data_IF_293449925528
#
_entry.id   IF_293449925528
#
_cell.length_a   1.000
_cell.length_b   1.000
_cell.length_c   1.000
_cell.angle_alpha   90.00
_cell.angle_beta   90.00
_cell.angle_gamma   90.00
#
_symmetry.space_group_name_H-M   'P 1'
#
loop_
_entity.id
_entity.type
_entity.pdbx_description
1 polymer ?
#
# COMPACT_ATOMS: atom_id res chain seq x y z
N UNK A 1 -10.60 3.82 23.08
CA UNK A 1 -10.33 3.86 21.40
C UNK A 1 -11.20 4.82 20.90
N UNK A 2 -12.43 3.75 20.64
CA UNK A 2 -13.73 4.42 19.78
C UNK A 2 -14.24 5.55 20.81
N UNK A 3 -14.32 5.51 22.05
CA UNK A 3 -15.11 6.30 23.05
C UNK A 3 -13.98 7.70 22.83
N UNK A 4 -13.00 7.78 22.62
CA UNK A 4 -12.02 9.38 22.49
C UNK A 4 -11.73 9.78 21.58
N UNK A 5 -12.53 9.40 20.23
CA UNK A 5 -12.51 10.45 19.17
C UNK A 5 -14.16 11.76 19.33
N UNK A 6 -13.69 12.77 19.33
CA UNK A 6 -15.08 12.90 19.27
C UNK A 6 -15.50 13.24 17.92
N UNK A 7 -16.58 14.04 17.80
CA UNK A 7 -16.67 14.00 15.86
C UNK A 7 -16.17 14.53 14.71
N UNK A 8 -15.11 15.72 15.62
CA UNK A 8 -14.55 16.48 14.69
C UNK A 8 -13.23 15.78 14.07
N UNK A 9 -12.85 14.64 14.64
CA UNK A 9 -11.77 13.89 14.47
C UNK A 9 -10.56 14.24 15.75
N UNK A 10 -10.74 15.45 16.03
CA UNK A 10 -9.79 15.49 17.53
C UNK A 10 -9.31 14.30 18.96
N UNK A 11 -8.73 13.76 19.16
CA UNK A 11 -7.80 12.49 19.81
C UNK A 11 -7.74 13.66 21.35
N UNK A 12 -8.50 13.28 21.77
CA UNK A 12 -8.41 13.81 23.56
C UNK A 12 -7.03 13.25 23.93
N UNK A 13 -6.17 14.14 24.63
CA UNK A 13 -5.07 13.37 25.45
C UNK A 13 -5.33 13.08 26.32
N UNK A 14 -4.51 12.61 26.95
CA UNK A 14 -4.33 11.52 28.41
C UNK A 14 -4.40 12.37 29.49
N UNK A 15 -4.27 13.74 29.41
CA UNK A 15 -5.00 14.93 30.62
C UNK A 15 -6.53 14.79 30.31
N UNK A 16 -6.92 14.51 29.85
CA UNK A 16 -8.94 14.83 29.15
C UNK A 16 -9.00 16.26 28.93
N UNK A 17 -8.12 17.02 28.85
CA UNK A 17 -8.50 18.66 29.14
C UNK A 17 -7.93 19.34 27.75
N UNK A 18 -6.73 18.61 27.03
CA UNK A 18 -6.09 19.09 25.58
C UNK A 18 -6.85 17.99 24.57
N UNK A 19 -6.95 19.02 23.73
CA UNK A 19 -6.85 18.16 22.23
C UNK A 19 -5.36 18.50 21.24
N UNK A 20 -5.23 16.97 20.67
CA UNK A 20 -4.16 16.39 20.01
C UNK A 20 -5.03 16.89 18.53
N UNK A 21 -4.91 18.09 17.56
CA UNK A 21 -4.98 18.32 16.28
C UNK A 21 -3.59 17.82 15.77
N UNK A 22 -3.76 16.47 14.78
CA UNK A 22 -2.23 16.37 14.16
C UNK A 22 -2.72 16.64 13.00
N UNK A 23 -1.81 17.59 12.08
CA UNK A 23 -1.86 18.79 11.07
C UNK A 23 -1.53 18.50 9.89
N UNK A 24 -0.69 16.97 9.88
CA UNK A 24 0.14 16.66 8.90
C UNK A 24 -0.64 15.46 8.16
N UNK A 25 -1.65 15.31 8.56
CA UNK A 25 -3.02 14.32 7.96
C UNK A 25 -4.02 14.37 7.43
N UNK A 26 -4.33 14.61 6.51
CA UNK A 26 -5.44 14.68 5.78
C UNK A 26 -6.63 14.04 6.05
N UNK A 27 -7.24 14.73 6.71
CA UNK A 27 -8.38 14.01 7.91
C UNK A 27 -8.76 13.10 8.79
N UNK A 28 -7.64 13.47 9.79
CA UNK A 28 -7.89 12.80 11.13
C UNK A 28 -8.82 11.37 11.98
N UNK A 29 -8.95 10.75 10.95
CA UNK A 29 -9.41 9.69 11.29
C UNK A 29 -8.28 8.29 10.62
N UNK A 30 -7.68 7.93 11.02
CA UNK A 30 -6.78 6.62 10.75
C UNK A 30 -7.95 5.40 11.17
N UNK A 31 -8.90 5.36 10.34
CA UNK A 31 -10.13 4.25 9.88
C UNK A 31 -9.51 2.95 9.85
N UNK A 32 -8.03 2.85 9.31
CA UNK A 32 -7.62 1.52 9.17
C UNK A 32 -6.37 1.13 9.93
N UNK A 33 -6.68 0.86 11.59
CA UNK A 33 -5.49 0.41 12.28
C UNK A 33 -5.76 -1.12 12.84
N UNK A 34 -4.82 -1.83 12.00
CA UNK A 34 -5.11 -3.24 12.53
C UNK A 34 -4.55 -4.08 11.12
N UNK A 35 -5.25 -5.50 10.80
CA UNK A 35 -5.23 -6.37 10.12
C UNK A 35 -5.62 -5.96 9.01
N UNK A 36 -5.57 -4.50 8.78
CA UNK A 36 -5.95 -4.18 7.26
C UNK A 36 -4.97 -3.49 6.46
N UNK A 37 -5.60 -2.88 4.91
CA UNK A 37 -4.92 -2.28 3.98
C UNK A 37 -4.50 -0.71 4.74
N UNK A 38 -3.82 -0.42 5.15
CA UNK A 38 -3.42 0.84 5.31
C UNK A 38 -3.59 1.73 4.75
N UNK A 39 -3.30 3.06 4.53
CA UNK A 39 -3.45 4.37 3.59
C UNK A 39 -2.18 4.22 2.80
N UNK A 40 -2.64 4.40 1.47
CA UNK A 40 -1.97 4.34 0.53
C UNK A 40 -1.05 5.45 0.60
N UNK A 41 0.54 4.78 0.18
CA UNK A 41 1.56 5.67 0.12
C UNK A 41 1.89 6.30 -1.17
N UNK A 42 1.66 7.88 -1.85
CA UNK A 42 1.42 7.96 -2.74
C UNK A 42 2.65 9.26 -3.09
N UNK A 43 3.39 8.74 -3.64
CA UNK A 43 4.14 10.07 -4.41
C UNK A 43 3.85 11.46 -5.49
N UNK A 44 4.43 12.40 -5.47
CA UNK A 44 3.08 13.68 -6.19
C UNK A 44 3.04 13.10 -7.43
N UNK A 45 3.38 12.34 -8.17
CA UNK A 45 3.86 12.03 -9.48
C UNK A 45 3.82 12.97 -10.65
N UNK A 46 3.24 12.85 -11.66
CA UNK A 46 3.29 13.81 -13.05
C UNK A 46 2.48 14.98 -12.46
N UNK A 47 1.28 14.96 -11.70
CA UNK A 47 0.69 16.01 -11.04
C UNK A 47 1.34 17.16 -10.52
N UNK A 48 2.84 16.71 -9.86
CA UNK A 48 3.11 18.17 -9.07
C UNK A 48 4.45 17.93 -8.64
N UNK A 49 5.07 17.15 -9.38
CA UNK A 49 6.68 16.72 -10.21
C UNK A 49 7.03 16.67 -10.91
N UNK A 50 8.51 17.50 -11.35
CA UNK A 50 9.21 17.81 -12.86
C UNK A 50 9.44 16.76 -13.32
N UNK A 51 9.88 15.74 -12.34
CA UNK A 51 10.77 14.33 -12.55
C UNK A 51 9.46 13.36 -12.93
N UNK A 52 8.15 13.50 -12.46
CA UNK A 52 6.88 12.18 -12.28
C UNK A 52 6.82 11.77 -13.73
N UNK A 53 7.44 10.29 -13.80
CA UNK A 53 6.90 9.62 -15.27
C UNK A 53 5.71 9.28 -15.69
N UNK A 54 4.77 8.67 -14.62
CA UNK A 54 3.40 8.29 -14.13
C UNK A 54 2.60 8.90 -13.14
N UNK A 55 1.53 8.95 -14.01
CA UNK A 55 0.36 10.06 -12.64
C UNK A 55 0.34 8.68 -11.40
N UNK A 56 1.25 9.11 -10.64
CA UNK A 56 1.09 8.18 -9.21
C UNK A 56 -0.30 8.85 -8.51
N UNK A 57 -0.85 10.01 -8.55
CA UNK A 57 -1.71 10.17 -7.65
C UNK A 57 -2.82 10.28 -8.18
N UNK A 58 -3.71 9.59 -9.19
CA UNK A 58 -5.08 9.06 -9.70
C UNK A 58 -4.55 7.74 -9.42
N UNK A 59 -3.89 7.32 -9.78
CA UNK A 59 -3.47 5.41 -9.45
C UNK A 59 -3.87 5.51 -8.26
N UNK A 60 -2.85 5.87 -6.96
CA UNK A 60 -2.60 5.68 -6.13
C UNK A 60 -4.19 5.50 -5.34
N UNK A 61 -4.85 6.87 -5.83
CA UNK A 61 -5.99 7.54 -4.98
C UNK A 61 -7.47 6.19 -5.01
N UNK A 62 -7.25 6.12 -6.30
CA UNK A 62 -8.24 4.96 -6.84
C UNK A 62 -8.03 3.89 -6.33
N UNK A 63 -6.70 3.21 -5.93
CA UNK A 63 -6.54 2.42 -5.14
C UNK A 63 -6.35 2.57 -3.45
N UNK A 64 -6.67 3.41 -2.94
CA UNK A 64 -6.91 4.00 -1.35
C UNK A 64 -8.31 4.10 -1.70
N UNK A 65 -9.13 4.81 -2.51
CA UNK A 65 -10.60 3.89 -2.21
C UNK A 65 -11.09 3.29 -2.20
N UNK A 66 -10.62 1.85 -3.13
CA UNK A 66 -10.64 0.30 -3.09
C UNK A 66 -10.60 -0.07 -2.24
N UNK A 67 -9.47 -0.08 -1.90
CA UNK A 67 -8.75 -0.75 -0.38
C UNK A 67 -8.44 -0.40 1.01
N UNK A 68 -8.64 0.84 1.17
CA UNK A 68 -8.30 1.32 2.57
C UNK A 68 -9.29 0.88 3.56
N UNK A 69 -8.35 0.28 4.91
CA UNK A 69 -9.56 -0.43 5.45
C UNK A 69 -10.24 -1.59 5.48
N UNK A 70 -9.75 -2.75 4.71
CA UNK A 70 -10.02 -3.55 3.55
C UNK A 70 -9.63 -4.74 5.09
N UNK A 71 -9.82 -5.81 5.63
CA UNK A 71 -9.07 -6.51 6.11
C UNK A 71 -8.62 -7.40 5.95
N UNK A 72 -7.66 -7.97 6.08
CA UNK A 72 -6.76 -9.17 5.67
C UNK A 72 -6.10 -9.78 7.42
N UNK A 73 -5.27 -10.95 6.75
CA UNK A 73 -5.03 -11.68 7.72
C UNK A 73 -3.53 -10.88 8.48
N UNK A 74 -3.33 -9.93 7.66
CA UNK A 74 -2.07 -9.18 8.88
C UNK A 74 -2.27 -7.30 8.22
N UNK A 75 -1.08 -6.89 8.68
CA UNK A 75 -1.12 -5.06 8.25
C UNK A 75 -0.55 -5.53 7.08
N UNK A 76 -1.31 -4.40 6.08
CA UNK A 76 -1.01 -4.87 4.55
C UNK A 76 -0.85 -2.99 3.75
N UNK A 77 0.60 -2.80 3.66
CA UNK A 77 0.58 -1.47 2.90
C UNK A 77 1.10 -1.73 1.39
N UNK A 78 0.66 -0.44 0.64
CA UNK A 78 0.41 -0.74 -0.98
C UNK A 78 1.22 0.79 -1.14
N UNK A 79 2.02 1.29 -1.76
CA UNK A 79 2.46 2.11 -2.25
C UNK A 79 2.74 2.89 -4.04
N UNK A 80 2.67 3.84 -4.44
CA UNK A 80 2.95 4.28 -5.55
C UNK A 80 3.87 5.21 -6.10
N UNK A 81 4.46 4.66 -6.75
CA UNK A 81 5.77 6.22 -7.10
C UNK A 81 5.27 6.11 -8.41
N UNK A 82 5.31 7.44 -8.88
CA UNK A 82 5.70 7.86 -10.85
C UNK A 82 6.62 7.39 -11.42
N UNK A 83 7.97 7.22 -10.56
CA UNK A 83 9.25 7.31 -11.37
C UNK A 83 10.27 6.54 -10.32
N UNK A 84 11.35 6.31 -10.86
CA UNK A 84 12.50 5.34 -10.21
C UNK A 84 12.99 6.15 -8.73
N UNK A 85 12.66 7.47 -8.64
CA UNK A 85 13.32 8.34 -7.77
C UNK A 85 12.73 7.21 -6.10
N UNK A 86 11.58 6.30 -6.16
CA UNK A 86 11.19 5.95 -5.16
C UNK A 86 10.82 6.81 -3.98
N UNK A 87 10.01 8.00 -4.34
CA UNK A 87 9.51 8.95 -3.10
C UNK A 87 8.38 8.33 -2.08
N UNK A 88 8.04 6.95 -2.45
CA UNK A 88 6.79 6.55 -1.93
C UNK A 88 7.42 4.89 -1.12
N UNK A 89 8.71 4.65 -1.57
CA UNK A 89 9.21 3.67 -1.03
C UNK A 89 8.80 2.29 -1.11
N UNK A 90 7.84 2.35 -2.89
CA UNK A 90 7.08 0.73 -2.65
C UNK A 90 8.26 -0.45 -2.94
N UNK A 91 9.38 -0.33 -3.12
CA UNK A 91 10.32 -1.52 -3.10
C UNK A 91 9.85 -2.66 -1.88
N UNK A 92 9.83 -1.42 -0.17
CA UNK A 92 9.76 -1.83 1.09
C UNK A 92 8.41 -2.05 1.50
N UNK A 93 7.32 -1.90 0.65
CA UNK A 93 5.65 -2.57 0.38
C UNK A 93 5.11 -3.25 0.33
N UNK A 94 4.51 -4.13 0.90
CA UNK A 94 3.97 -5.75 0.65
C UNK A 94 3.47 -5.21 -0.72
N UNK A 95 2.54 -4.06 -1.46
CA UNK A 95 2.76 -4.19 -3.05
C UNK A 95 3.35 -2.58 -3.19
N UNK A 96 4.21 -2.66 -3.92
CA UNK A 96 5.29 -1.53 -4.57
C UNK A 96 4.81 -1.56 -6.10
N UNK A 97 4.34 -0.20 -6.23
CA UNK A 97 3.82 0.30 -7.95
C UNK A 97 5.17 1.55 -8.35
N UNK A 98 6.26 1.24 -9.03
CA UNK A 98 6.97 2.44 -9.69
C UNK A 98 6.65 2.57 -10.88
N UNK A 99 6.48 3.48 -11.10
CA UNK A 99 6.73 4.45 -12.60
C UNK A 99 8.00 4.31 -13.58
N UNK A 100 8.13 4.13 -14.09
CA UNK A 100 8.78 4.26 -15.46
C UNK A 100 8.47 4.82 -16.97
N UNK A 101 9.28 5.14 -17.75
CA UNK A 101 8.48 5.60 -19.01
C UNK A 101 8.12 5.01 -19.59
N UNK A 102 7.76 3.65 -19.69
CA UNK A 102 6.81 2.71 -20.19
C UNK A 102 5.52 2.24 -20.07
N UNK A 103 5.23 2.44 -18.69
CA UNK A 103 4.29 2.37 -17.50
C UNK A 103 4.73 1.81 -16.55
N UNK A 104 4.41 1.33 -15.60
CA UNK A 104 4.03 0.72 -14.44
C UNK A 104 5.01 -0.68 -14.00
N UNK A 105 5.91 -0.63 -13.05
CA UNK A 105 6.91 -1.93 -12.32
C UNK A 105 6.14 -2.42 -11.16
N UNK A 106 5.69 -3.40 -11.19
CA UNK A 106 5.18 -4.39 -9.91
C UNK A 106 5.69 -4.80 -8.74
N UNK A 107 5.96 -4.65 -7.79
CA UNK A 107 6.66 -5.36 -7.11
C UNK A 107 5.80 -5.86 -5.44
N UNK A 108 6.25 -6.95 -5.20
CA UNK A 108 5.59 -7.85 -3.98
C UNK A 108 6.09 -8.70 -2.98
N UNK A 109 5.91 -7.93 -1.76
CA UNK A 109 6.26 -9.08 -0.36
C UNK A 109 7.23 -8.00 0.27
N UNK A 110 7.54 -6.82 -0.20
CA UNK A 110 8.22 -5.88 0.53
C UNK A 110 7.54 -5.55 2.38
N UNK A 111 8.83 -5.49 2.61
CA UNK A 111 8.43 -5.11 4.41
C UNK A 111 9.45 -4.15 5.07
N UNK A 112 9.54 -2.73 5.55
CA UNK A 112 10.26 -2.25 6.85
C UNK A 112 9.98 -2.89 7.76
N UNK A 113 9.99 -4.29 8.18
CA UNK A 113 9.57 -4.71 9.52
C UNK A 113 11.10 -4.86 10.25
N UNK A 114 10.56 -5.73 11.21
CA UNK A 114 11.96 -6.27 12.01
C UNK A 114 12.82 -7.30 10.92
N UNK A 115 12.63 -8.10 9.93
CA UNK A 115 12.88 -8.79 9.45
C UNK A 115 12.46 -7.93 8.14
N UNK A 116 13.71 -6.62 8.03
CA UNK A 116 13.77 -5.89 6.20
C UNK A 116 13.66 -7.09 5.12
N UNK A 117 12.87 -6.49 4.27
CA UNK A 117 12.41 -7.75 2.86
C UNK A 117 12.24 -6.33 2.13
N UNK A 118 13.16 -6.74 0.63
CA UNK A 118 12.94 -6.03 -0.87
C UNK A 118 11.64 -6.75 -1.15
N UNK A 119 10.74 -5.80 -2.09
CA UNK A 119 9.79 -6.72 -2.91
C UNK A 119 10.08 -7.04 -3.82
N UNK A 120 9.97 -8.41 -4.41
CA UNK A 120 10.21 -9.22 -5.65
C UNK A 120 9.45 -8.65 -7.03
N UNK A 121 10.11 -7.98 -8.07
CA UNK A 121 9.85 -7.49 -9.34
C UNK A 121 8.64 -8.87 -9.85
N UNK A 122 7.64 -8.46 -10.24
CA UNK A 122 6.42 -9.50 -11.29
C UNK A 122 6.09 -9.63 -12.34
N UNK A 123 6.10 -8.11 -12.40
CA UNK A 123 5.10 -7.39 -13.40
C UNK A 123 6.00 -6.27 -13.97
N UNK A 124 6.15 -5.90 -15.21
CA UNK A 124 6.97 -4.89 -16.05
C UNK A 124 5.92 -3.82 -16.99
N UNK A 125 5.92 -2.88 -17.33
CA UNK A 125 5.69 -1.98 -18.54
C UNK A 125 4.10 -2.34 -18.45
N UNK A 126 3.43 -2.18 -17.24
CA UNK A 126 2.10 -2.46 -17.40
C UNK A 126 1.51 -0.89 -17.19
N UNK A 127 0.17 -0.94 -17.47
CA UNK A 127 -0.51 0.49 -17.98
C UNK A 127 -1.82 0.76 -16.29
N UNK A 128 -2.32 1.44 -16.04
CA UNK A 128 -2.59 1.34 -14.74
C UNK A 128 -4.08 1.02 -14.40
N UNK A 129 -4.78 -0.04 -16.11
CA UNK A 129 -5.56 -1.10 -15.82
C UNK A 129 -4.91 -1.89 -15.13
N UNK A 130 -4.32 -2.39 -15.77
CA UNK A 130 -3.23 -3.91 -15.51
C UNK A 130 -2.52 -3.90 -14.05
N UNK A 131 -2.72 -2.36 -13.76
CA UNK A 131 -1.96 -2.30 -12.37
C UNK A 131 -2.83 -2.75 -11.26
N UNK A 132 -4.20 -2.02 -12.11
CA UNK A 132 -5.23 -2.21 -10.95
C UNK A 132 -6.16 -3.88 -10.77
N UNK A 133 -5.93 -4.55 -12.37
CA UNK A 133 -6.39 -6.13 -12.14
C UNK A 133 -5.02 -6.67 -11.51
N UNK A 134 -3.95 -6.26 -11.05
CA UNK A 134 -2.68 -7.00 -10.82
C UNK A 134 -2.56 -7.00 -9.15
N UNK A 135 -3.28 -5.84 -8.34
CA UNK A 135 -3.41 -5.56 -7.51
C UNK A 135 -4.85 -6.75 -6.85
N UNK A 136 -5.26 -6.46 -7.19
CA UNK A 136 -7.16 -7.09 -7.07
C UNK A 136 -6.55 -8.35 -7.17
N UNK A 137 -6.03 -9.37 -7.95
CA UNK A 137 -5.68 -10.81 -7.89
C UNK A 137 -4.44 -10.67 -6.16
N UNK A 138 -3.36 -9.93 -6.38
CA UNK A 138 -2.80 -10.06 -5.16
C UNK A 138 -3.80 -9.89 -3.63
N UNK A 139 -4.27 -8.92 -3.69
CA UNK A 139 -4.85 -8.78 -2.43
C UNK A 139 -6.10 -10.22 -1.99
N UNK A 140 -6.45 -10.26 -3.42
CA UNK A 140 -7.64 -11.57 -3.18
C UNK A 140 -6.97 -12.87 -2.42
N UNK A 141 -6.02 -13.41 -3.44
CA UNK A 141 -5.03 -14.26 -3.25
C UNK A 141 -4.51 -14.41 -1.79
N UNK A 142 -4.35 -12.97 -1.52
CA UNK A 142 -3.44 -13.20 -0.12
C UNK A 142 -4.87 -13.26 1.39
N UNK A 143 -5.58 -12.40 0.93
CA UNK A 143 -7.00 -12.40 1.58
C UNK A 143 -7.42 -13.99 1.77
N UNK A 144 -7.28 -14.50 0.66
CA UNK A 144 -8.09 -16.17 1.23
C UNK A 144 -7.04 -17.24 1.19
N UNK A 145 -5.83 -17.39 1.18
CA UNK A 145 -4.98 -18.45 0.86
C UNK A 145 -3.79 -18.30 2.48
N UNK A 146 -3.57 -16.42 2.77
CA UNK A 146 -2.75 -16.13 3.49
C UNK A 146 -2.85 -16.63 5.25
N UNK A 147 -2.21 -17.49 5.98
CA UNK A 147 -2.21 -17.66 7.41
C UNK A 147 -2.11 -15.85 8.07
N UNK A 148 -1.66 -16.05 9.39
CA UNK A 148 -1.51 -14.46 10.15
C UNK A 148 -0.13 -14.20 9.93
N UNK A 149 0.09 -13.96 9.14
CA UNK A 149 1.81 -13.36 8.65
C UNK A 149 1.62 -12.29 7.66
N UNK A 150 2.43 -11.66 7.47
CA UNK A 150 2.69 -10.99 5.85
C UNK A 150 3.55 -11.49 4.76
N UNK A 151 2.63 -11.05 3.93
CA UNK A 151 2.71 -11.16 2.32
C UNK A 151 4.27 -11.98 1.88
N UNK A 152 4.73 -11.12 2.40
CA UNK A 152 6.55 -11.65 1.83
C UNK A 152 7.20 -12.74 2.27
N UNK A 153 6.40 -13.23 3.84
CA UNK A 153 6.66 -14.49 4.26
C UNK A 153 5.77 -15.77 3.62
N UNK A 154 4.67 -15.46 3.02
CA UNK A 154 3.67 -15.89 2.23
C UNK A 154 4.82 -16.63 1.05
N UNK A 155 5.42 -15.61 0.27
CA UNK A 155 5.87 -16.09 -0.77
C UNK A 155 7.19 -16.73 -0.11
N UNK A 156 8.24 -16.27 0.61
CA UNK A 156 9.04 -17.01 1.13
C UNK A 156 8.97 -18.79 1.46
N UNK A 157 7.63 -19.17 2.12
CA UNK A 157 7.11 -20.26 2.44
C UNK A 157 6.70 -21.15 1.17
N UNK A 158 6.25 -20.68 0.21
CA UNK A 158 5.90 -21.28 -1.09
C UNK A 158 6.39 -20.90 -2.26
N UNK A 159 6.93 -19.56 -2.11
CA UNK A 159 8.02 -19.69 -3.61
C UNK A 159 7.20 -18.53 -4.42
N UNK A 160 8.41 -17.86 -5.08
CA UNK A 160 7.75 -16.58 -6.14
C UNK A 160 7.26 -16.95 -7.36
N UNK A 161 7.84 -18.31 -7.85
CA UNK A 161 7.22 -18.91 -9.00
C UNK A 161 6.07 -19.41 -8.76
N UNK A 162 6.12 -19.86 -7.59
CA UNK A 162 4.34 -20.41 -7.41
C UNK A 162 3.34 -19.55 -6.87
N UNK A 163 3.87 -18.70 -6.63
CA UNK A 163 2.97 -16.84 -6.14
C UNK A 163 2.68 -16.88 -7.72
N UNK A 164 3.46 -16.11 -8.47
CA UNK A 164 3.33 -15.76 -10.14
C UNK A 164 2.04 -16.74 -10.46
N UNK A 165 2.25 -17.99 -10.86
CA UNK A 165 1.38 -18.97 -11.09
C UNK A 165 0.05 -18.90 -10.57
N UNK A 166 -0.26 -18.60 -9.20
CA UNK A 166 -1.37 -18.91 -9.17
C UNK A 166 -2.37 -17.34 -9.02
N UNK A 167 -1.79 -16.33 -9.08
CA UNK A 167 -1.95 -15.17 -9.44
C UNK A 167 -2.10 -14.86 -11.12
N UNK A 168 -1.91 -15.78 -12.27
CA UNK A 168 -1.77 -15.58 -13.45
C UNK A 168 -0.57 -15.22 -13.93
N UNK A 169 0.06 -14.89 -13.36
CA UNK A 169 1.42 -14.36 -13.96
C UNK A 169 2.16 -15.69 -14.77
#
# INVERSE_FOLDING_TARGET
MSKDILEKGAILQRDRETFAIAPQTPGGIVSAIGPCVRSIKICPGTTFCKRGQQDAVTLGLELDEKYHGMQLPSKFKIAVSGCMNSCSEPAVRDIGIMGTPKGYTVMVGGNAGIRPRLGDVIADEQNDDEVKELVDKIVSFYKTHAKKHRIGRMIDDMGLENFKREIGL
#
